data_IF_453889463648
#
_entry.id   IF_453889463648
#
_cell.length_a   1.000
_cell.length_b   1.000
_cell.length_c   1.000
_cell.angle_alpha   90.00
_cell.angle_beta   90.00
_cell.angle_gamma   90.00
#
_symmetry.space_group_name_H-M   'P 1'
#
loop_
_entity.id
_entity.type
_entity.pdbx_description
1 polymer ?
#
# COMPACT_ATOMS: atom_id res chain seq x y z
N UNK A 1 4.76 14.47 13.29
CA UNK A 1 3.90 14.51 12.10
C UNK A 1 4.26 12.68 11.63
N UNK A 2 3.18 11.88 11.72
CA UNK A 2 3.36 10.74 11.48
C UNK A 2 2.95 10.33 9.99
N UNK A 3 4.07 9.64 9.29
CA UNK A 3 3.55 8.57 8.12
C UNK A 3 3.43 7.47 8.09
N UNK A 4 2.36 6.92 8.00
CA UNK A 4 2.02 5.95 7.46
C UNK A 4 2.41 5.26 6.08
N UNK A 5 3.97 4.34 5.55
CA UNK A 5 4.07 3.90 4.34
C UNK A 5 4.09 2.47 4.90
N UNK A 6 3.17 1.85 3.38
CA UNK A 6 3.87 0.21 2.92
C UNK A 6 4.36 -0.18 1.87
N UNK A 7 4.03 -1.54 1.83
CA UNK A 7 4.86 -1.63 0.48
C UNK A 7 4.44 -3.11 -0.26
N UNK A 8 4.16 -3.32 -0.99
CA UNK A 8 3.71 -5.02 -1.24
C UNK A 8 4.41 -5.59 -2.49
N UNK A 9 5.10 -6.99 -2.07
CA UNK A 9 6.16 -7.40 -2.51
C UNK A 9 5.07 -8.57 -3.42
N UNK A 10 5.22 -8.65 -4.54
CA UNK A 10 5.22 -10.04 -5.75
C UNK A 10 6.17 -11.28 -4.89
N UNK A 11 5.66 -12.34 -4.34
CA UNK A 11 6.77 -13.31 -4.27
C UNK A 11 6.88 -14.33 -5.26
N UNK A 12 5.86 -13.95 -6.41
CA UNK A 12 6.11 -15.19 -7.13
C UNK A 12 7.07 -14.19 -8.04
N UNK A 13 7.48 -13.44 -9.06
CA UNK A 13 8.47 -12.43 -9.43
C UNK A 13 9.32 -11.68 -8.70
N UNK A 14 9.40 -12.25 -7.14
CA UNK A 14 10.74 -11.17 -6.73
C UNK A 14 10.74 -9.95 -6.46
N UNK A 15 9.59 -9.07 -6.77
CA UNK A 15 9.49 -7.69 -7.39
C UNK A 15 8.77 -6.86 -6.68
N UNK A 16 8.59 -5.38 -6.42
CA UNK A 16 7.63 -4.55 -5.56
C UNK A 16 6.23 -4.95 -6.48
N UNK A 17 5.19 -5.37 -6.06
CA UNK A 17 4.19 -5.37 -6.81
C UNK A 17 3.47 -4.02 -7.14
N UNK A 18 3.39 -3.93 -8.20
CA UNK A 18 2.79 -2.44 -9.17
C UNK A 18 1.45 -2.18 -9.46
N UNK A 19 0.32 -1.25 -9.35
CA UNK A 19 -0.45 -1.41 -9.27
C UNK A 19 -1.69 -2.39 -8.78
N UNK A 20 -1.07 -2.67 -7.37
CA UNK A 20 -1.75 -3.37 -6.45
C UNK A 20 -2.99 -2.04 -5.56
N UNK A 21 -4.57 -2.21 -5.61
CA UNK A 21 -5.32 -1.44 -4.88
C UNK A 21 -5.37 -1.75 -3.61
N UNK A 22 -4.46 -0.47 -2.81
CA UNK A 22 -4.36 -0.56 -1.30
C UNK A 22 -5.30 0.61 -0.99
N UNK A 23 -6.52 0.16 0.02
CA UNK A 23 -7.35 0.99 0.74
C UNK A 23 -7.24 0.98 2.68
N UNK A 24 -7.17 2.32 2.97
CA UNK A 24 -6.75 2.70 4.35
C UNK A 24 -8.01 2.80 4.64
N UNK A 25 -8.41 2.07 5.91
CA UNK A 25 -10.01 2.35 6.53
C UNK A 25 -9.18 2.22 8.07
N UNK A 26 -10.54 3.63 8.61
CA UNK A 26 -9.99 4.09 9.87
C UNK A 26 -11.19 2.58 10.74
N UNK A 27 -10.62 2.40 11.90
CA UNK A 27 -11.34 1.09 12.51
C UNK A 27 -12.03 1.61 13.41
N UNK A 28 -13.41 1.81 13.58
CA UNK A 28 -14.37 2.33 14.09
C UNK A 28 -15.82 1.48 14.05
N UNK A 29 -16.76 2.36 14.54
CA UNK A 29 -18.06 0.89 14.61
C UNK A 29 -18.79 1.06 13.16
N UNK A 30 -18.21 1.71 12.07
CA UNK A 30 -18.27 1.55 10.85
C UNK A 30 -17.16 1.57 10.01
N UNK A 31 -17.13 0.94 8.80
CA UNK A 31 -15.73 1.36 7.94
C UNK A 31 -15.79 2.35 7.07
N UNK A 32 -14.96 3.31 7.67
CA UNK A 32 -14.84 5.09 7.33
C UNK A 32 -13.15 4.89 6.20
N UNK A 33 -13.72 4.98 4.96
CA UNK A 33 -11.99 4.96 3.84
C UNK A 33 -11.69 5.93 4.35
N UNK A 34 -10.59 6.38 4.37
CA UNK A 34 -9.46 7.22 4.57
C UNK A 34 -8.97 7.52 3.25
N UNK A 35 -8.09 6.64 2.85
CA UNK A 35 -7.07 6.75 1.45
C UNK A 35 -7.27 5.30 0.44
N UNK A 36 -7.35 5.86 -0.57
CA UNK A 36 -7.67 4.23 -1.96
C UNK A 36 -6.20 4.86 -2.89
N UNK A 37 -5.25 3.80 -2.64
CA UNK A 37 -4.36 4.24 -3.62
C UNK A 37 -3.55 2.98 -4.48
N UNK A 38 -3.04 3.11 -5.29
CA UNK A 38 -2.41 1.86 -6.05
C UNK A 38 -0.86 2.14 -5.41
N UNK A 39 -0.25 0.59 -5.25
CA UNK A 39 1.00 0.78 -5.13
C UNK A 39 2.02 0.74 -6.22
N UNK A 40 2.73 1.43 -5.89
CA UNK A 40 4.01 2.19 -6.88
C UNK A 40 4.65 0.88 -7.31
N UNK A 41 5.98 0.64 -8.09
CA UNK A 41 6.77 -0.22 -8.83
C UNK A 41 8.17 0.49 -8.03
N UNK A 42 7.95 1.02 -7.13
CA UNK A 42 9.50 1.97 -6.58
C UNK A 42 9.83 0.86 -5.37
N UNK A 43 11.17 0.13 -5.97
CA UNK A 43 12.15 -0.37 -5.84
C UNK A 43 13.10 0.97 -5.82
N UNK A 44 13.70 1.12 -4.22
CA UNK A 44 14.88 2.40 -4.39
C UNK A 44 16.17 1.28 -4.33
N UNK A 45 16.47 0.62 -5.48
CA UNK A 45 17.77 0.27 -5.35
C UNK A 45 18.98 1.18 -5.15
N UNK A 46 20.04 1.34 -3.91
CA UNK A 46 20.97 2.08 -3.48
C UNK A 46 21.75 0.86 -3.40
#
# INVERSE_FOLDING_TARGET
MGKLTTRVLDTVAGKPAAGVAVELYRCNAARNLLVSRRSDSTCRGS
#
